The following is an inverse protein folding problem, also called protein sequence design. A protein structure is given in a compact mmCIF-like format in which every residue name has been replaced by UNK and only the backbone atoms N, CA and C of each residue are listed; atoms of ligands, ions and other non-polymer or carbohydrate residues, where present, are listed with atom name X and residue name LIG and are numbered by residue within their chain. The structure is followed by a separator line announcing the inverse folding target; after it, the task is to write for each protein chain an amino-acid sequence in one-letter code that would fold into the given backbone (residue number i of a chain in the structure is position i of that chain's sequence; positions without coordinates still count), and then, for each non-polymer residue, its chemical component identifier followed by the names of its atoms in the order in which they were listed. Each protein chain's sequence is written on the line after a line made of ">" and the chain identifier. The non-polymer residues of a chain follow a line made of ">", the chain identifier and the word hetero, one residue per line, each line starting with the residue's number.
data_IF_862436433342
#
_entry.id   IF_862436433342
#
_cell.length_a   1.000
_cell.length_b   1.000
_cell.length_c   1.000
_cell.angle_alpha   90.00
_cell.angle_beta   90.00
_cell.angle_gamma   90.00
#
_symmetry.space_group_name_H-M   'P 1'
#
loop_
_entity.id
_entity.type
_entity.pdbx_description
1 polymer ?
#
# COMPACT_ATOMS: atom_id res chain seq x y z
N UNK A 1 -18.04 -40.84 24.29
CA UNK A 1 -17.66 -39.49 24.08
C UNK A 1 -17.09 -39.12 22.60
N UNK A 2 -17.76 -39.20 21.56
CA UNK A 2 -17.55 -39.16 20.09
C UNK A 2 -17.92 -37.49 19.79
N UNK A 3 -16.76 -36.91 19.12
CA UNK A 3 -17.03 -35.32 18.57
C UNK A 3 -17.27 -35.61 17.30
N UNK A 4 -17.86 -35.09 16.93
CA UNK A 4 -18.82 -34.84 15.18
C UNK A 4 -17.61 -34.30 14.28
N UNK A 5 -17.46 -34.98 13.34
CA UNK A 5 -16.46 -34.15 12.40
C UNK A 5 -17.96 -33.27 11.39
N UNK A 6 -17.16 -31.90 11.19
CA UNK A 6 -17.82 -31.13 10.14
C UNK A 6 -17.87 -31.98 8.92
N UNK A 7 -18.62 -32.33 8.36
CA UNK A 7 -19.22 -32.51 6.50
C UNK A 7 -18.13 -31.59 5.41
N UNK A 8 -18.01 -32.03 4.82
CA UNK A 8 -17.55 -31.11 3.22
C UNK A 8 -19.11 -31.27 2.70
N UNK A 9 -19.33 -29.68 2.41
CA UNK A 9 -20.37 -29.48 1.68
C UNK A 9 -19.40 -28.79 0.17
N UNK A 10 -19.39 -29.18 -0.75
CA UNK A 10 -18.67 -28.83 -2.02
C UNK A 10 -19.97 -28.19 -2.79
N UNK A 11 -20.16 -27.05 -2.81
CA UNK A 11 -20.68 -26.22 -3.71
C UNK A 11 -19.91 -25.08 -4.87
N UNK A 12 -19.99 -25.89 -5.87
CA UNK A 12 -20.14 -24.66 -7.05
C UNK A 12 -21.34 -24.16 -7.51
N UNK A 13 -21.85 -22.95 -7.87
CA UNK A 13 -22.56 -22.34 -8.49
C UNK A 13 -21.73 -21.32 -8.84
N UNK A 14 -21.55 -20.71 -10.18
CA UNK A 14 -22.36 -20.38 -11.07
C UNK A 14 -23.33 -19.08 -11.53
N UNK A 15 -22.46 -17.86 -12.40
CA UNK A 15 -23.67 -17.22 -12.95
C UNK A 15 -24.58 -16.73 -11.96
N UNK A 16 -24.53 -14.93 -11.40
CA UNK A 16 -25.62 -14.10 -11.08
C UNK A 16 -26.26 -13.24 -12.54
N UNK A 17 -26.94 -13.49 -13.56
CA UNK A 17 -27.66 -12.54 -14.26
C UNK A 17 -29.21 -12.37 -13.93
N UNK A 18 -29.34 -10.62 -13.53
CA UNK A 18 -30.76 -10.06 -13.41
C UNK A 18 -31.41 -10.53 -12.16
N UNK A 19 -31.45 -9.92 -11.36
CA UNK A 19 -32.46 -8.70 -10.92
C UNK A 19 -33.10 -9.11 -9.48
N UNK A 20 -33.10 -8.34 -8.51
CA UNK A 20 -33.82 -7.48 -7.72
C UNK A 20 -33.25 -6.44 -6.51
N UNK A 21 -33.09 -5.53 -6.88
CA UNK A 21 -33.26 -4.15 -5.95
C UNK A 21 -32.81 -3.83 -4.36
N UNK A 22 -31.36 -3.52 -4.65
CA UNK A 22 -31.00 -2.50 -3.36
C UNK A 22 -31.07 -2.48 -2.08
N UNK A 23 -29.92 -1.73 -0.90
CA UNK A 23 -29.17 -0.87 -1.31
C UNK A 23 -27.55 -1.10 -0.96
N UNK A 24 -27.03 -1.15 -1.58
CA UNK A 24 -26.04 -0.05 -2.38
C UNK A 24 -24.80 -0.37 -3.13
N UNK A 25 -25.29 -0.13 -4.47
CA UNK A 25 -24.14 -0.42 -5.27
C UNK A 25 -22.67 0.72 -5.39
N UNK A 26 -22.64 1.24 -4.36
CA UNK A 26 -21.50 2.70 -4.17
C UNK A 26 -20.21 1.49 -3.91
N UNK A 27 -19.98 0.77 -3.10
CA UNK A 27 -18.78 0.06 -2.69
C UNK A 27 -18.28 -0.52 -3.58
N UNK A 28 -18.74 -1.51 -4.28
CA UNK A 28 -17.92 -2.33 -5.30
C UNK A 28 -17.97 -1.97 -6.34
N UNK A 29 -18.42 -0.40 -7.09
CA UNK A 29 -18.15 0.33 -8.03
C UNK A 29 -16.43 1.03 -8.06
N UNK A 30 -16.34 1.05 -6.78
CA UNK A 30 -14.68 1.89 -7.20
C UNK A 30 -13.64 0.98 -7.30
N UNK A 31 -13.63 0.15 -7.11
CA UNK A 31 -12.40 -1.13 -6.95
C UNK A 31 -12.61 -1.32 -8.34
N UNK A 32 -13.54 -1.53 -9.45
CA UNK A 32 -13.86 -2.01 -10.93
C UNK A 32 -13.43 -1.04 -11.69
N UNK A 33 -13.87 0.58 -11.14
CA UNK A 33 -12.97 1.45 -11.78
C UNK A 33 -11.66 1.40 -11.82
N UNK A 34 -11.07 1.13 -10.74
CA UNK A 34 -9.86 1.75 -10.65
C UNK A 34 -9.14 0.42 -11.23
N UNK A 35 -9.25 -0.54 -11.07
CA UNK A 35 -9.09 -1.91 -12.09
C UNK A 35 -9.27 -2.02 -13.65
N UNK A 36 -10.68 -1.39 -14.22
CA UNK A 36 -10.67 -1.13 -15.36
C UNK A 36 -10.57 -0.17 -16.07
N UNK A 37 -9.66 0.79 -15.56
CA UNK A 37 -8.78 2.34 -16.06
C UNK A 37 -7.50 1.89 -16.17
N UNK A 38 -6.76 0.12 -16.68
CA UNK A 38 -6.03 -0.01 -16.69
C UNK A 38 -5.84 0.56 -18.29
N UNK A 39 -5.32 1.51 -18.32
CA UNK A 39 -4.22 1.91 -19.33
C UNK A 39 -2.62 0.64 -19.26
N UNK A 40 -2.14 0.96 -20.21
CA UNK A 40 -0.67 -0.06 -20.13
C UNK A 40 -0.18 0.89 -18.63
N UNK A 41 0.40 0.31 -18.05
CA UNK A 41 1.31 0.47 -17.30
C UNK A 41 2.21 1.04 -17.74
N UNK A 42 2.61 2.06 -17.50
CA UNK A 42 3.87 2.68 -18.33
C UNK A 42 5.56 2.12 -18.34
N UNK A 43 5.63 1.68 -19.31
CA UNK A 43 6.38 0.45 -19.80
C UNK A 43 8.10 1.34 -19.64
N UNK A 44 8.78 0.88 -18.78
CA UNK A 44 9.77 1.40 -18.41
C UNK A 44 10.71 1.97 -19.89
N UNK A 45 10.20 2.79 -20.31
CA UNK A 45 11.28 3.04 -21.66
C UNK A 45 12.68 3.67 -21.19
N UNK A 46 13.28 3.72 -21.52
CA UNK A 46 14.68 4.25 -21.66
C UNK A 46 14.32 5.22 -22.90
N UNK A 47 14.11 6.51 -22.20
CA UNK A 47 13.64 7.55 -22.61
C UNK A 47 12.87 8.10 -22.65
N UNK A 48 12.36 8.10 -21.77
CA UNK A 48 11.06 8.87 -20.76
C UNK A 48 11.42 9.90 -19.71
N UNK A 49 10.89 11.02 -19.50
CA UNK A 49 11.23 12.21 -18.61
C UNK A 49 11.28 11.81 -17.39
N UNK A 50 12.08 12.29 -16.41
CA UNK A 50 12.04 11.48 -15.25
C UNK A 50 10.75 11.93 -14.65
N UNK A 51 10.40 11.06 -13.45
CA UNK A 51 8.85 10.95 -12.44
C UNK A 51 8.49 12.53 -12.44
N UNK A 52 9.82 13.43 -11.65
CA UNK A 52 9.41 14.78 -11.18
C UNK A 52 9.16 15.89 -12.47
N UNK A 53 9.24 15.04 -13.44
CA UNK A 53 8.79 16.34 -14.78
C UNK A 53 7.44 15.67 -15.10
N UNK A 54 6.53 14.60 -14.78
CA UNK A 54 5.35 14.10 -14.82
C UNK A 54 4.20 15.15 -14.17
N UNK A 55 3.37 15.43 -14.41
CA UNK A 55 1.81 16.20 -13.87
C UNK A 55 1.98 15.96 -12.43
N UNK A 56 1.63 16.24 -12.03
CA UNK A 56 0.94 16.34 -10.60
C UNK A 56 -0.07 14.60 -10.16
N UNK A 57 -0.98 14.68 -10.92
CA UNK A 57 -1.99 13.59 -11.20
C UNK A 57 -1.09 12.25 -11.65
N UNK A 58 -0.01 12.51 -12.87
CA UNK A 58 0.90 11.16 -13.46
C UNK A 58 1.64 10.74 -11.76
N UNK A 59 1.77 11.60 -11.05
CA UNK A 59 3.11 10.92 -9.67
C UNK A 59 2.15 10.56 -8.88
N UNK A 60 1.23 11.51 -8.38
CA UNK A 60 -0.13 10.37 -7.64
C UNK A 60 -0.24 9.27 -8.18
N UNK A 61 -0.95 8.61 -9.89
CA UNK A 61 -1.45 7.80 -10.05
C UNK A 61 -0.29 6.65 -10.00
N UNK A 62 0.47 6.77 -10.45
CA UNK A 62 2.25 6.21 -10.02
C UNK A 62 2.38 5.61 -8.85
N UNK A 63 2.43 6.69 -8.11
CA UNK A 63 3.32 6.30 -6.56
C UNK A 63 1.70 5.46 -5.94
N UNK A 64 0.33 5.52 -6.54
CA UNK A 64 -0.82 5.29 -5.74
C UNK A 64 -1.20 3.71 -6.25
N UNK A 65 -0.73 3.62 -7.63
CA UNK A 65 -1.31 2.37 -8.21
C UNK A 65 0.20 1.32 -8.45
N UNK A 66 1.18 1.92 -8.18
CA UNK A 66 2.41 1.03 -7.75
C UNK A 66 3.25 1.74 -7.39
N UNK A 67 4.79 0.90 -7.42
CA UNK A 67 5.90 1.73 -6.48
C UNK A 67 5.24 2.44 -5.15
N UNK A 68 4.27 2.41 -4.61
CA UNK A 68 3.87 3.14 -3.10
C UNK A 68 4.77 2.97 -1.88
N UNK A 69 5.68 1.74 -2.20
CA UNK A 69 6.70 0.88 -1.72
C UNK A 69 8.31 1.87 -1.18
N UNK A 70 8.27 1.93 -2.86
CA UNK A 70 9.19 2.97 -2.99
C UNK A 70 9.03 4.61 -2.64
N UNK A 71 8.20 4.98 -2.80
CA UNK A 71 8.29 6.42 -1.81
C UNK A 71 8.05 6.18 -0.46
N UNK A 72 7.53 5.18 -0.20
CA UNK A 72 7.75 4.77 1.44
C UNK A 72 8.94 4.08 1.89
N UNK A 73 9.75 3.74 1.44
CA UNK A 73 11.30 3.82 1.55
C UNK A 73 11.62 4.91 1.37
N UNK A 74 11.51 5.71 0.54
CA UNK A 74 12.22 7.37 0.50
C UNK A 74 12.19 8.25 1.60
N UNK A 75 10.66 8.07 1.91
CA UNK A 75 9.80 8.60 2.97
C UNK A 75 10.63 8.12 4.58
N UNK A 76 10.79 6.88 4.63
CA UNK A 76 11.78 6.32 5.63
C UNK A 76 12.96 6.73 5.88
N UNK A 77 13.60 6.83 5.02
CA UNK A 77 15.45 7.27 5.00
C UNK A 77 14.89 8.74 5.42
N UNK A 78 14.14 9.73 5.02
CA UNK A 78 14.16 11.02 5.32
C UNK A 78 13.95 11.23 6.67
N UNK A 79 12.82 10.41 7.33
CA UNK A 79 12.06 10.80 8.65
C UNK A 79 12.42 9.46 9.85
N UNK A 80 13.29 8.12 9.37
CA UNK A 80 12.74 7.59 10.55
C UNK A 80 11.62 6.54 10.48
N UNK A 81 10.82 7.08 10.42
CA UNK A 81 9.45 6.62 10.87
C UNK A 81 9.11 4.95 9.58
N UNK A 82 8.30 4.27 10.93
CA UNK A 82 7.94 2.78 10.35
C UNK A 82 7.49 2.67 9.30
N UNK A 83 7.45 1.38 8.57
CA UNK A 83 6.97 1.15 7.18
C UNK A 83 5.84 0.18 7.99
N UNK A 84 4.20 0.46 7.04
CA UNK A 84 3.31 -0.39 7.34
C UNK A 84 2.76 -0.69 5.87
N UNK A 85 1.70 -1.41 5.71
CA UNK A 85 0.63 -1.83 4.66
C UNK A 85 -0.68 -2.18 4.93
N UNK A 86 -0.88 -1.64 4.03
CA UNK A 86 -2.70 -1.78 3.70
C UNK A 86 -2.75 -3.28 2.56
N UNK A 87 -3.89 -4.58 3.52
CA UNK A 87 -3.88 -5.42 2.70
C UNK A 87 -5.42 -6.13 2.76
N UNK A 88 -5.71 -5.99 1.44
CA UNK A 88 -6.99 -7.11 1.32
C UNK A 88 -6.98 -8.21 2.30
N UNK A 89 -8.19 -8.12 3.42
CA UNK A 89 -8.11 -8.86 3.90
C UNK A 89 -8.90 -10.41 3.18
N UNK A 90 -9.64 -10.25 1.80
CA UNK A 90 -10.57 -11.46 1.34
C UNK A 90 -9.27 -11.57 -0.32
N UNK A 91 -8.14 -10.88 0.10
CA UNK A 91 -7.09 -12.03 -1.18
C UNK A 91 -5.95 -12.09 -0.53
N UNK A 92 -5.51 -13.22 -1.17
CA UNK A 92 -4.59 -13.85 -1.16
C UNK A 92 -3.40 -13.78 -2.13
N UNK A 93 -2.42 -13.61 -1.77
CA UNK A 93 -1.31 -13.20 -3.05
C UNK A 93 -0.74 -14.64 -3.31
N UNK A 94 -0.58 -15.16 -1.86
CA UNK A 94 -0.01 -16.30 -1.94
C UNK A 94 -0.93 -17.51 -0.90
N UNK A 95 -1.64 -18.35 -1.42
CA UNK A 95 -2.56 -18.87 -0.79
C UNK A 95 -1.93 -19.55 1.11
N UNK A 96 -2.41 -19.81 2.07
CA UNK A 96 -1.62 -20.12 3.32
C UNK A 96 -2.01 -21.87 3.13
N UNK A 97 -1.25 -22.79 3.73
CA UNK A 97 -1.39 -23.91 3.71
C UNK A 97 -3.02 -24.91 4.15
N UNK A 98 -2.64 -26.00 3.93
CA UNK A 98 -3.81 -26.68 4.77
C UNK A 98 -4.18 -26.19 6.44
N UNK A 99 -2.78 -25.83 7.00
CA UNK A 99 -2.83 -25.34 8.37
C UNK A 99 -3.17 -24.26 8.76
N UNK A 100 -2.89 -23.12 7.52
CA UNK A 100 -3.05 -21.62 7.60
C UNK A 100 -1.49 -20.86 7.92
N UNK A 101 -0.70 -21.96 7.20
CA UNK A 101 0.90 -21.28 7.13
C UNK A 101 0.87 -20.53 5.78
N UNK A 102 2.10 -20.01 6.18
CA UNK A 102 2.57 -19.31 4.98
C UNK A 102 1.58 -18.57 3.54
N UNK A 103 0.77 -18.43 3.95
CA UNK A 103 -0.33 -17.38 3.59
C UNK A 103 0.40 -15.83 3.55
N UNK A 104 0.41 -14.99 2.27
CA UNK A 104 0.78 -13.86 2.06
C UNK A 104 -0.73 -13.24 1.68
N UNK A 105 -0.37 -12.08 2.31
CA UNK A 105 -1.94 -11.25 1.79
C UNK A 105 -1.90 -10.58 0.51
N UNK A 106 -2.76 -10.35 -0.12
CA UNK A 106 -2.67 -9.06 -1.55
C UNK A 106 -2.70 -8.00 -0.71
N UNK A 107 -0.92 -6.96 -0.99
CA UNK A 107 -0.91 -5.72 -0.37
C UNK A 107 -1.32 -4.74 -1.48
N UNK A 108 -2.32 -3.64 -0.90
CA UNK A 108 -3.51 -2.77 -1.59
C UNK A 108 -1.97 -1.82 -1.67
N UNK A 109 -1.25 -1.17 -0.58
CA UNK A 109 -0.69 0.07 -0.40
C UNK A 109 0.07 0.09 0.94
N UNK A 110 1.45 0.69 0.95
CA UNK A 110 2.65 0.77 1.41
C UNK A 110 2.92 1.96 1.86
N UNK A 111 2.93 2.38 3.30
CA UNK A 111 3.13 3.55 3.57
C UNK A 111 3.60 3.93 5.00
N UNK A 112 4.25 5.30 5.40
CA UNK A 112 5.07 5.32 6.67
C UNK A 112 4.27 5.86 8.16
N UNK A 113 4.36 5.70 9.32
CA UNK A 113 3.35 5.85 10.15
C UNK A 113 3.52 6.69 11.25
N UNK A 114 3.19 7.81 11.63
CA UNK A 114 3.50 8.47 12.62
C UNK A 114 3.35 7.80 13.94
N UNK A 115 4.00 8.52 15.34
CA UNK A 115 3.78 7.85 16.28
C UNK A 115 2.43 8.04 16.57
N UNK A 116 1.88 8.76 16.16
CA UNK A 116 0.15 9.31 16.68
C UNK A 116 -0.95 8.15 15.68
N UNK A 117 -0.25 7.40 14.91
CA UNK A 117 -0.58 6.55 13.95
C UNK A 117 -1.39 7.18 12.79
N UNK A 118 -1.06 7.99 12.44
CA UNK A 118 -1.23 8.69 11.05
C UNK A 118 -0.59 8.23 10.31
N UNK A 119 -0.38 8.11 8.62
CA UNK A 119 -0.31 7.81 7.72
C UNK A 119 0.62 8.56 6.85
N UNK A 120 1.77 8.73 6.17
CA UNK A 120 2.19 9.74 5.03
C UNK A 120 2.52 8.96 3.56
N UNK A 121 1.46 8.77 2.75
CA UNK A 121 2.04 8.03 1.04
C UNK A 121 2.29 10.08 0.37
N UNK A 122 1.95 9.19 -1.10
CA UNK A 122 2.18 10.43 -1.94
C UNK A 122 1.09 11.71 -1.58
N UNK A 123 0.05 11.59 -1.25
CA UNK A 123 -0.95 12.41 -0.72
C UNK A 123 -0.92 13.22 0.18
N UNK A 124 0.49 13.34 1.28
CA UNK A 124 0.32 13.76 2.50
C UNK A 124 0.22 12.87 3.14
N UNK A 125 0.37 13.52 4.35
CA UNK A 125 -0.01 13.24 5.90
C UNK A 125 -1.74 12.95 6.08
N UNK A 126 -1.84 11.81 6.53
CA UNK A 126 -3.55 11.73 6.52
C UNK A 126 -3.75 10.71 7.88
N UNK A 127 -4.78 10.70 8.13
CA UNK A 127 -5.40 10.22 9.54
C UNK A 127 -5.49 8.50 9.12
N UNK A 128 -6.16 7.82 9.67
CA UNK A 128 -6.35 6.30 9.53
C UNK A 128 -7.68 6.40 9.18
N UNK A 129 -8.82 7.29 9.43
CA UNK A 129 -9.95 7.31 9.00
C UNK A 129 -10.46 7.84 7.45
N UNK A 130 -9.32 8.53 7.12
CA UNK A 130 -9.06 9.35 5.73
C UNK A 130 -8.71 8.07 5.10
N UNK A 131 -8.09 7.24 5.29
CA UNK A 131 -7.03 6.33 4.74
C UNK A 131 -8.58 4.83 4.06
N UNK A 132 -9.13 4.76 5.55
CA UNK A 132 -10.63 3.75 5.70
C UNK A 132 -11.77 4.03 4.47
N UNK A 133 -12.11 5.22 4.68
CA UNK A 133 -12.57 6.12 3.66
C UNK A 133 -12.83 6.47 2.00
N UNK A 134 -11.21 6.36 1.90
CA UNK A 134 -11.13 6.28 0.39
C UNK A 134 -10.17 4.93 0.32
N UNK A 135 -9.98 4.16 0.66
CA UNK A 135 -9.35 2.97 0.28
C UNK A 135 -9.95 1.62 0.72
N UNK A 136 -9.63 1.90 1.83
CA UNK A 136 -10.23 0.66 3.18
C UNK A 136 -11.72 0.25 2.83
N UNK A 137 -12.68 1.18 2.71
CA UNK A 137 -13.94 0.99 3.02
C UNK A 137 -14.39 0.64 4.28
N UNK A 138 -15.29 -0.13 4.57
CA UNK A 138 -15.99 0.04 5.97
C UNK A 138 -15.32 -1.46 7.16
N UNK A 139 -14.68 -2.30 5.62
CA UNK A 139 -14.80 -4.07 6.34
C UNK A 139 -13.09 -4.31 6.70
N UNK A 140 -12.42 -3.46 5.92
CA UNK A 140 -11.03 -3.68 5.79
C UNK A 140 -10.21 -3.23 7.70
N UNK A 141 -9.87 -4.07 8.24
CA UNK A 141 -8.97 -3.69 9.18
C UNK A 141 -8.02 -3.26 8.42
N UNK A 142 -7.77 -2.26 8.55
CA UNK A 142 -6.39 -1.31 8.72
C UNK A 142 -5.48 -1.70 9.70
N UNK A 143 -5.28 -2.94 9.55
CA UNK A 143 -4.06 -4.06 10.72
C UNK A 143 -2.84 -3.52 9.78
N UNK A 144 -2.03 -2.72 9.52
CA UNK A 144 -0.66 -3.14 9.07
C UNK A 144 -0.24 -3.93 10.04
N UNK A 145 0.82 -5.29 8.48
CA UNK A 145 1.66 -5.67 9.20
C UNK A 145 2.88 -4.77 9.81
N UNK A 146 2.50 -4.05 10.55
CA UNK A 146 3.32 -3.33 11.66
C UNK A 146 4.50 -3.22 12.32
N UNK A 147 5.38 -3.16 12.55
CA UNK A 147 6.01 -2.62 11.35
C UNK A 147 6.50 -3.30 10.54
N UNK A 148 6.63 -3.13 9.14
CA UNK A 148 7.38 -4.05 8.08
C UNK A 148 9.12 -3.62 8.30
N UNK A 149 9.41 -4.81 8.82
CA UNK A 149 11.02 -4.81 8.45
C UNK A 149 11.64 -4.85 6.89
N UNK A 150 12.99 -4.10 7.13
CA UNK A 150 13.60 -4.66 5.63
C UNK A 150 13.64 -6.10 4.66
N UNK A 151 13.48 -7.01 5.54
CA UNK A 151 13.32 -7.87 5.76
C UNK A 151 12.26 -8.84 4.92
N UNK A 152 11.37 -8.18 5.53
CA UNK A 152 9.71 -8.41 5.18
C UNK A 152 9.62 -7.94 3.81
N UNK A 153 10.42 -6.53 3.52
CA UNK A 153 9.53 -5.68 2.17
C UNK A 153 10.63 -6.14 1.18
N UNK A 154 11.94 -6.89 1.54
CA UNK A 154 12.85 -7.94 0.42
C UNK A 154 11.67 -8.86 -0.20
N UNK A 155 11.08 -9.67 0.97
CA UNK A 155 10.50 -11.03 1.17
C UNK A 155 9.03 -11.01 -0.44
N UNK A 156 8.53 -9.29 0.10
CA UNK A 156 7.02 -9.35 -0.87
C UNK A 156 7.81 -8.52 -1.86
N UNK A 157 8.62 -7.94 -2.21
CA UNK A 157 9.57 -7.73 -3.38
C UNK A 157 9.54 -9.15 -4.65
N UNK A 158 10.34 -9.50 -3.89
CA UNK A 158 11.68 -11.06 -4.13
C UNK A 158 11.23 -11.78 -4.63
N UNK A 159 10.72 -12.41 -3.21
CA UNK A 159 10.63 -14.06 -3.10
C UNK A 159 8.80 -13.83 -3.69
N UNK A 160 7.76 -13.34 -2.76
CA UNK A 160 6.61 -13.60 -3.72
C UNK A 160 6.31 -12.47 -4.86
N UNK A 161 6.84 -11.39 -4.78
CA UNK A 161 6.64 -10.78 -6.22
C UNK A 161 5.12 -9.74 -5.97
N UNK A 162 4.46 -9.59 -4.60
CA UNK A 162 3.87 -8.69 -4.34
C UNK A 162 3.95 -7.34 -4.77
N UNK A 163 5.18 -7.32 -4.13
CA UNK A 163 5.47 -5.68 -4.65
C UNK A 163 6.35 -5.17 -5.83
N UNK A 164 6.34 -4.77 -6.66
CA UNK A 164 6.97 -4.61 -8.15
C UNK A 164 8.94 -4.20 -7.68
N UNK A 165 9.79 -4.80 -8.06
CA UNK A 165 11.38 -4.64 -7.99
C UNK A 165 11.67 -2.98 -8.18
N UNK A 166 12.71 -2.97 -7.32
CA UNK A 166 12.94 -1.53 -7.15
C UNK A 166 14.78 -1.32 -7.10
N UNK A 167 15.30 -0.80 -7.51
CA UNK A 167 16.93 -0.33 -7.14
C UNK A 167 16.89 1.05 -6.57
N UNK A 168 18.54 1.79 -6.12
CA UNK A 168 18.49 2.88 -5.72
C UNK A 168 18.08 3.89 -6.40
N UNK A 169 18.28 3.47 -7.82
CA UNK A 169 17.76 5.04 -8.68
C UNK A 169 16.30 5.36 -8.34
N UNK A 170 15.45 4.54 -8.21
CA UNK A 170 13.81 4.90 -8.62
C UNK A 170 13.67 5.00 -6.82
N UNK A 171 14.76 4.92 -5.95
CA UNK A 171 14.36 5.88 -4.38
C UNK A 171 14.80 6.99 -4.52
N UNK A 172 16.23 7.57 -4.96
CA UNK A 172 16.41 8.23 -5.54
C UNK A 172 15.64 9.42 -6.29
N UNK A 173 14.77 8.77 -7.26
CA UNK A 173 13.34 9.44 -8.17
C UNK A 173 12.35 9.89 -6.96
N UNK A 174 12.08 8.95 -6.33
CA UNK A 174 11.10 9.26 -5.12
C UNK A 174 11.05 10.60 -4.44
N UNK A 175 12.77 10.26 -3.77
CA UNK A 175 13.24 10.99 -2.89
C UNK A 175 13.52 12.46 -3.59
N UNK A 176 13.41 12.84 -4.81
CA UNK A 176 13.29 13.88 -5.72
C UNK A 176 11.96 14.84 -5.66
N UNK A 177 10.71 13.61 -5.99
CA UNK A 177 9.27 13.93 -5.52
C UNK A 177 8.78 14.58 -4.29
N UNK A 178 9.22 13.92 -3.57
CA UNK A 178 9.10 14.29 -1.90
C UNK A 178 9.82 15.98 -1.77
N UNK A 179 10.63 16.15 -2.30
CA UNK A 179 11.29 17.53 -2.16
C UNK A 179 10.80 18.54 -3.46
N UNK A 180 10.31 18.19 -4.28
CA UNK A 180 9.08 19.02 -4.89
C UNK A 180 7.83 19.23 -4.72
N UNK A 181 7.13 18.28 -3.64
CA UNK A 181 6.03 18.45 -3.46
C UNK A 181 6.02 19.06 -2.43
N UNK A 182 5.14 19.80 -2.10
CA UNK A 182 5.46 21.12 -0.58
C UNK A 182 4.57 20.10 0.29
N UNK A 183 3.52 19.05 0.03
CA UNK A 183 2.84 18.39 1.05
C UNK A 183 3.85 17.28 1.45
N UNK A 184 4.27 17.01 0.83
CA UNK A 184 5.27 15.65 1.22
C UNK A 184 6.57 16.18 2.20
N UNK A 185 7.37 17.64 1.58
CA UNK A 185 8.26 18.23 2.37
C UNK A 185 8.18 19.10 3.61
N UNK A 186 6.71 19.26 3.91
CA UNK A 186 6.36 20.09 4.98
C UNK A 186 6.04 18.17 6.22
N UNK A 187 5.51 17.63 5.30
CA UNK A 187 5.37 16.12 6.40
C UNK A 187 6.53 15.68 6.95
N UNK A 188 7.76 15.87 6.11
CA UNK A 188 9.13 14.98 6.23
C UNK A 188 9.79 16.53 6.82
N UNK A 189 9.65 17.72 7.46
CA UNK A 189 10.01 18.61 7.92
C UNK A 189 9.64 18.34 9.32
N UNK A 190 8.11 18.28 9.32
CA UNK A 190 7.45 17.87 10.98
C UNK A 190 8.62 16.65 11.77
N UNK A 191 8.91 15.57 10.86
CA UNK A 191 9.13 14.17 11.61
C UNK A 191 10.47 13.72 11.32
N UNK A 192 11.24 14.80 10.40
CA UNK A 192 12.63 14.30 10.29
C UNK A 192 13.79 14.83 11.80
N UNK A 193 12.81 16.06 12.51
CA UNK A 193 13.24 16.51 13.77
C UNK A 193 13.21 15.69 14.97
N UNK A 194 12.55 14.41 14.44
CA UNK A 194 12.99 12.98 15.50
C UNK A 194 13.88 12.59 15.14
N UNK A 195 14.64 12.57 14.62
CA UNK A 195 15.98 11.23 14.62
C UNK A 195 17.31 11.73 14.48
N UNK A 196 17.52 13.42 15.06
CA UNK A 196 18.58 13.86 15.71
C UNK A 196 18.84 13.60 17.18
N UNK A 197 19.97 12.57 17.65
CA UNK A 197 20.11 12.32 18.53
C UNK A 197 20.91 14.14 19.28
N UNK A 198 19.91 14.37 20.14
CA UNK A 198 20.03 15.76 20.81
C UNK A 198 21.62 15.58 20.86
N UNK A 199 22.79 16.57 20.31
CA UNK A 199 23.94 16.86 20.44
C UNK A 199 24.10 16.48 22.54
N UNK A 200 26.07 16.59 22.53
CA UNK A 200 25.82 16.56 24.38
C UNK A 200 25.50 17.98 24.53
N UNK A 201 24.57 17.90 25.79
CA UNK A 201 24.44 19.42 26.28
C UNK A 201 25.43 19.22 27.40
N UNK A 202 26.40 20.68 27.44
CA UNK A 202 27.47 20.51 27.44
C UNK A 202 27.63 20.52 28.68
#
# INVERSE_FOLDING_TARGET
>A
MTRPRPFFLRRGYAAYTAGAAGPDDDAMTNFEQIVGRSGPQPAHATGHDPVWAWSREEIEAHYTQGHCHVLAVALRRLTGLPLAALWNPFEWHVEPDENGQGGVPEIVHVYVTTADGDVIDIRGERTLEDLRRSEAGPDWEACPYGPLTDERLQELVYETGNLCPYDEAYVEEALEVIRRSPGLSDAVARHAAGACPSGPRG
#
